data_IF_335205412455
#
_entry.id   IF_335205412455
#
_cell.length_a   1.000
_cell.length_b   1.000
_cell.length_c   1.000
_cell.angle_alpha   90.00
_cell.angle_beta   90.00
_cell.angle_gamma   90.00
#
_symmetry.space_group_name_H-M   'P 1'
#
loop_
_entity.id
_entity.type
_entity.pdbx_description
1 polymer ?
#
# COMPACT_ATOMS: atom_id res chain seq x y z
N UNK A 1 -29.61 16.20 13.70
CA UNK A 1 -28.44 16.05 13.57
C UNK A 1 -27.95 16.10 12.22
N UNK A 2 -27.00 16.76 11.77
CA UNK A 2 -26.51 16.92 9.98
C UNK A 2 -25.73 15.15 10.19
N UNK A 3 -26.44 14.59 9.06
CA UNK A 3 -25.77 13.29 8.42
C UNK A 3 -24.20 13.67 8.13
N UNK A 4 -23.05 14.11 8.67
CA UNK A 4 -21.77 14.23 8.24
C UNK A 4 -20.97 12.92 7.25
N UNK A 5 -21.61 12.11 7.24
CA UNK A 5 -21.25 11.32 6.34
C UNK A 5 -21.86 11.25 5.23
N UNK A 6 -23.04 12.41 4.12
CA UNK A 6 -23.40 12.72 3.50
C UNK A 6 -22.35 13.41 2.23
N UNK A 7 -21.42 14.24 3.00
CA UNK A 7 -20.21 15.09 2.78
C UNK A 7 -18.65 14.80 3.06
N UNK A 8 -18.65 14.16 4.26
CA UNK A 8 -17.61 13.74 4.26
C UNK A 8 -17.09 12.11 4.93
N UNK A 9 -15.65 11.87 4.85
CA UNK A 9 -15.66 10.48 5.86
C UNK A 9 -14.76 11.32 7.07
N UNK A 10 -15.84 10.20 7.87
CA UNK A 10 -15.86 9.93 9.30
C UNK A 10 -15.15 9.14 10.23
N UNK A 11 -14.04 9.56 10.66
CA UNK A 11 -13.25 8.62 11.80
C UNK A 11 -13.93 9.25 13.16
N UNK A 12 -14.24 7.87 13.83
CA UNK A 12 -14.98 8.13 15.06
C UNK A 12 -14.41 6.78 15.92
N UNK A 13 -13.54 7.40 17.37
CA UNK A 13 -13.23 6.56 18.48
C UNK A 13 -14.36 5.39 18.94
N UNK A 14 -14.30 4.08 18.43
CA UNK A 14 -15.81 3.54 19.06
C UNK A 14 -15.62 3.08 20.18
N UNK A 15 -14.48 3.11 21.11
CA UNK A 15 -14.64 3.20 22.78
C UNK A 15 -14.83 4.34 23.52
N UNK A 16 -15.00 5.35 22.69
CA UNK A 16 -15.28 6.61 23.65
C UNK A 16 -16.74 7.38 22.81
N UNK A 17 -16.81 7.08 21.73
CA UNK A 17 -17.66 7.71 20.61
C UNK A 17 -17.56 8.69 20.30
N UNK A 18 -16.37 9.38 20.29
CA UNK A 18 -15.92 10.58 20.31
C UNK A 18 -15.62 10.68 18.68
N UNK A 19 -15.89 11.80 17.52
CA UNK A 19 -15.11 11.87 16.23
C UNK A 19 -13.64 12.52 16.47
N UNK A 20 -12.75 11.65 15.91
CA UNK A 20 -10.99 11.75 15.85
C UNK A 20 -11.08 13.11 14.70
N UNK A 21 -11.42 12.77 13.83
CA UNK A 21 -11.16 13.02 12.04
C UNK A 21 -12.78 13.27 11.77
N UNK A 22 -13.00 14.77 10.91
CA UNK A 22 -13.66 14.21 9.52
C UNK A 22 -13.10 14.98 8.50
N UNK A 23 -12.91 14.56 7.12
CA UNK A 23 -12.43 14.72 6.08
C UNK A 23 -13.24 14.67 4.95
N UNK A 24 -13.70 16.00 4.26
CA UNK A 24 -14.78 16.07 3.15
C UNK A 24 -14.28 15.37 2.10
N UNK A 25 -15.47 15.01 1.08
CA UNK A 25 -15.47 14.14 0.08
C UNK A 25 -14.53 14.89 -1.46
N UNK A 26 -13.53 14.16 -2.02
CA UNK A 26 -12.90 14.40 -3.06
C UNK A 26 -13.86 15.38 -3.93
N UNK A 27 -13.29 16.35 -4.60
CA UNK A 27 -13.62 16.87 -5.38
C UNK A 27 -13.38 16.21 -6.80
N UNK A 28 -14.35 16.62 -8.21
CA UNK A 28 -14.40 16.08 -9.17
C UNK A 28 -12.55 16.55 -9.78
N UNK A 29 -11.80 17.63 -9.53
CA UNK A 29 -10.57 18.22 -9.82
C UNK A 29 -9.31 17.31 -8.84
N UNK A 30 -10.06 16.85 -7.82
CA UNK A 30 -8.74 16.27 -6.78
C UNK A 30 -8.64 14.54 -7.33
N UNK A 31 -9.84 13.90 -7.66
CA UNK A 31 -10.01 12.93 -8.41
C UNK A 31 -9.17 13.08 -9.48
N UNK A 32 -9.74 14.03 -10.70
CA UNK A 32 -8.81 13.71 -11.96
C UNK A 32 -7.31 14.00 -11.13
N UNK A 33 -7.02 15.05 -10.74
CA UNK A 33 -5.51 15.13 -10.32
C UNK A 33 -4.44 13.97 -9.87
N UNK A 34 -5.67 13.30 -8.98
CA UNK A 34 -4.97 12.10 -8.49
C UNK A 34 -4.81 11.06 -9.46
N UNK A 35 -5.92 10.84 -10.27
CA UNK A 35 -5.40 9.81 -11.81
C UNK A 35 -4.48 10.31 -12.73
N UNK A 36 -4.37 11.62 -12.84
CA UNK A 36 -3.24 11.89 -13.71
C UNK A 36 -2.00 11.54 -13.16
N UNK A 37 -1.64 11.86 -11.97
CA UNK A 37 -0.71 11.69 -11.29
C UNK A 37 -0.25 10.44 -11.12
N UNK A 38 -1.14 9.18 -10.52
CA UNK A 38 -1.10 7.46 -10.77
C UNK A 38 -0.87 7.13 -12.17
N UNK A 39 -0.79 7.92 -13.53
CA UNK A 39 -0.83 7.42 -14.57
C UNK A 39 0.42 7.80 -14.86
N UNK A 40 1.02 8.86 -14.51
CA UNK A 40 1.98 9.89 -14.81
C UNK A 40 3.35 9.02 -14.06
N UNK A 41 2.94 8.03 -13.12
CA UNK A 41 3.95 7.50 -12.08
C UNK A 41 4.20 6.16 -12.39
N UNK A 42 3.19 5.80 -13.49
CA UNK A 42 3.15 4.42 -13.36
C UNK A 42 3.96 3.93 -14.89
N UNK A 43 3.47 5.10 -15.68
CA UNK A 43 4.43 5.38 -17.10
C UNK A 43 6.48 5.53 -16.71
N UNK A 44 6.32 5.99 -15.90
CA UNK A 44 8.03 5.76 -14.96
C UNK A 44 8.40 4.44 -14.21
N UNK A 45 7.19 4.61 -13.30
CA UNK A 45 7.56 3.04 -12.68
C UNK A 45 8.00 1.75 -13.30
N UNK A 46 6.60 1.58 -14.34
CA UNK A 46 7.28 0.22 -15.39
C UNK A 46 8.58 0.09 -16.20
N UNK A 47 9.52 0.98 -15.85
CA UNK A 47 10.47 1.23 -16.53
C UNK A 47 11.74 1.12 -15.47
N UNK A 48 11.22 0.99 -14.24
CA UNK A 48 12.43 0.71 -13.18
C UNK A 48 12.81 -0.33 -12.87
N UNK A 49 13.75 -0.69 -13.16
CA UNK A 49 14.64 -1.94 -12.43
C UNK A 49 14.01 -2.84 -11.51
N UNK A 50 13.62 -3.95 -11.74
CA UNK A 50 13.47 -4.48 -10.84
C UNK A 50 14.24 -4.72 -9.02
N UNK A 51 15.52 -4.74 -9.07
CA UNK A 51 16.18 -4.36 -8.13
C UNK A 51 15.72 -2.90 -7.24
N UNK A 52 15.77 -1.91 -8.00
CA UNK A 52 15.30 -0.67 -7.48
C UNK A 52 13.79 -0.89 -7.07
N UNK A 53 13.23 -1.49 -7.61
CA UNK A 53 11.59 -1.70 -7.16
C UNK A 53 11.42 -2.56 -6.21
N UNK A 54 12.52 -3.65 -5.68
CA UNK A 54 12.82 -4.14 -4.19
C UNK A 54 13.25 -3.41 -2.94
N UNK A 55 13.88 -2.43 -3.23
CA UNK A 55 14.82 -1.57 -2.46
C UNK A 55 13.86 -0.04 -2.21
N UNK A 56 12.71 -0.03 -2.98
CA UNK A 56 11.57 0.39 -2.65
C UNK A 56 10.60 -0.17 -1.42
N UNK A 57 10.91 -1.20 -1.55
CA UNK A 57 9.98 -2.27 -0.89
C UNK A 57 10.73 -2.13 0.77
N UNK A 58 11.51 -1.90 0.45
CA UNK A 58 12.67 -2.74 1.73
C UNK A 58 12.69 -0.89 2.51
N UNK A 59 12.73 0.05 1.59
CA UNK A 59 12.52 1.25 2.14
C UNK A 59 11.23 1.26 3.13
N UNK A 60 9.94 1.00 2.29
CA UNK A 60 8.25 1.36 2.93
C UNK A 60 8.31 0.63 4.11
N UNK A 61 8.95 -1.03 4.49
CA UNK A 61 9.33 -1.35 5.41
C UNK A 61 10.21 -0.66 6.53
N UNK A 62 10.98 -0.48 6.53
CA UNK A 62 11.58 0.14 7.21
C UNK A 62 10.84 1.59 7.60
N UNK A 63 10.40 2.29 6.81
CA UNK A 63 9.59 3.35 7.19
C UNK A 63 8.20 3.12 7.80
N UNK A 64 7.80 1.56 7.96
CA UNK A 64 6.89 1.25 8.81
C UNK A 64 7.30 1.02 10.24
N UNK A 65 8.47 0.42 10.19
CA UNK A 65 9.32 0.21 10.99
C UNK A 65 9.44 1.16 12.53
N UNK A 66 9.89 2.76 11.62
CA UNK A 66 10.27 3.67 12.21
C UNK A 66 9.23 3.97 13.01
N UNK A 67 7.64 3.88 12.52
CA UNK A 67 6.79 4.90 12.69
C UNK A 67 5.39 3.86 13.59
N UNK A 68 6.25 2.57 14.17
CA UNK A 68 4.99 1.30 14.26
C UNK A 68 4.19 1.58 14.84
N UNK A 69 4.89 2.41 16.36
CA UNK A 69 4.06 2.72 17.43
C UNK A 69 2.70 3.74 17.57
N UNK A 70 3.28 4.81 16.33
CA UNK A 70 2.63 6.04 15.45
C UNK A 70 0.86 5.28 14.88
N UNK A 71 1.45 4.10 14.17
CA UNK A 71 1.00 3.75 13.37
C UNK A 71 -0.45 2.81 13.88
N UNK A 72 -0.04 1.91 14.87
CA UNK A 72 -0.44 0.74 15.57
C UNK A 72 -1.22 2.04 16.44
N UNK A 73 -1.28 2.89 16.97
CA UNK A 73 -2.56 4.04 17.59
C UNK A 73 -3.24 4.24 16.91
N UNK A 74 -2.82 5.12 15.93
CA UNK A 74 -3.60 5.37 14.87
C UNK A 74 -4.96 4.29 14.31
N UNK A 75 -4.55 3.16 14.05
CA UNK A 75 -5.11 1.82 14.05
C UNK A 75 -6.28 1.72 15.42
N UNK A 76 -5.68 1.31 16.62
CA UNK A 76 -6.31 1.53 17.79
C UNK A 76 -7.39 3.00 18.09
N UNK A 77 -7.03 3.86 17.39
CA UNK A 77 -7.98 4.85 17.73
C UNK A 77 -8.99 4.99 16.88
N UNK A 78 -9.00 4.59 15.49
CA UNK A 78 -9.66 5.09 14.80
C UNK A 78 -10.74 3.75 14.88
N UNK A 79 -10.66 2.36 14.72
CA UNK A 79 -11.32 1.31 14.50
C UNK A 79 -11.24 0.56 16.31
N UNK A 80 -10.51 1.15 16.84
CA UNK A 80 -10.67 0.24 18.51
C UNK A 80 -9.99 -0.91 18.34
N UNK A 81 -8.91 -1.59 17.55
CA UNK A 81 -8.22 -2.92 17.71
C UNK A 81 -7.69 -3.27 19.09
N UNK A 82 -7.52 -4.07 19.79
CA UNK A 82 -6.63 -3.96 20.89
C UNK A 82 -4.94 -4.19 19.82
N UNK A 83 -4.49 -2.79 20.90
CA UNK A 83 -2.98 -2.33 20.95
C UNK A 83 -2.05 -3.24 20.20
N UNK A 84 -2.00 -4.57 20.99
CA UNK A 84 -0.38 -5.96 20.81
C UNK A 84 -1.60 -6.11 19.43
N UNK A 85 -2.75 -6.03 18.89
CA UNK A 85 -3.05 -6.78 17.40
C UNK A 85 -2.73 -5.99 16.38
N UNK A 86 -2.55 -4.63 16.93
CA UNK A 86 -2.45 -3.54 15.96
C UNK A 86 -0.74 -3.58 15.69
N UNK A 87 -0.17 -3.53 16.96
CA UNK A 87 1.43 -3.51 16.79
C UNK A 87 1.87 -4.72 15.96
N UNK A 88 1.19 -6.15 16.01
CA UNK A 88 1.26 -7.11 15.57
C UNK A 88 1.16 -7.23 13.88
N UNK A 89 0.50 -6.33 13.37
CA UNK A 89 -0.71 -5.70 12.05
C UNK A 89 0.67 -5.15 11.09
N UNK A 90 1.00 -4.20 11.84
CA UNK A 90 2.22 -3.13 11.30
C UNK A 90 3.33 -4.05 11.30
N UNK A 91 3.72 -4.45 12.41
CA UNK A 91 4.77 -5.24 12.03
C UNK A 91 4.88 -6.40 11.28
N UNK A 92 3.71 -7.19 10.63
CA UNK A 92 3.14 -8.03 9.76
C UNK A 92 3.71 -7.56 8.25
N UNK A 93 3.14 -6.39 8.49
CA UNK A 93 2.88 -5.48 7.22
C UNK A 93 4.48 -4.89 6.82
N UNK A 94 5.10 -4.54 7.51
CA UNK A 94 6.44 -4.40 7.17
C UNK A 94 7.24 -5.24 6.78
N UNK A 95 7.15 -6.79 7.39
CA UNK A 95 7.33 -8.28 7.16
C UNK A 95 7.07 -8.85 5.70
N UNK A 96 5.92 -8.24 5.26
CA UNK A 96 5.39 -8.35 3.94
C UNK A 96 6.05 -7.98 2.91
N UNK A 97 6.57 -6.45 3.30
CA UNK A 97 7.89 -5.65 2.44
C UNK A 97 8.41 -6.22 2.08
N UNK A 98 9.36 -6.64 3.13
CA UNK A 98 10.70 -7.43 2.77
C UNK A 98 10.51 -8.79 2.14
N UNK A 99 9.89 -9.51 2.97
CA UNK A 99 9.53 -10.74 1.74
C UNK A 99 9.22 -10.58 0.67
N UNK A 100 8.65 -9.56 -0.06
CA UNK A 100 8.06 -9.34 -1.10
C UNK A 100 9.70 -8.53 -2.40
N UNK A 101 9.97 -7.95 -1.22
CA UNK A 101 11.40 -7.73 -1.86
C UNK A 101 12.42 -8.54 -2.34
N UNK A 102 12.74 -9.42 -1.52
CA UNK A 102 13.28 -10.66 -1.61
C UNK A 102 13.05 -11.88 -2.89
N UNK A 103 11.81 -12.24 -2.03
CA UNK A 103 11.56 -13.35 -3.26
C UNK A 103 10.97 -12.87 -4.35
N UNK A 104 9.74 -11.65 -4.44
CA UNK A 104 9.20 -11.12 -5.70
C UNK A 104 10.09 -10.90 -6.78
N UNK A 105 10.58 -10.36 -7.33
CA UNK A 105 11.69 -10.44 -8.12
C UNK A 105 12.10 -11.85 -9.14
N UNK A 106 12.22 -12.93 -8.54
CA UNK A 106 12.15 -13.89 -9.00
C UNK A 106 11.11 -14.86 -9.91
N UNK A 107 9.97 -14.38 -8.95
CA UNK A 107 8.76 -14.58 -9.29
C UNK A 107 8.12 -13.82 -10.58
N UNK A 108 8.89 -12.54 -11.08
CA UNK A 108 8.47 -12.17 -12.14
C UNK A 108 9.56 -12.47 -13.42
N UNK A 109 10.24 -13.87 -13.13
CA UNK A 109 11.47 -13.84 -14.52
C UNK A 109 10.53 -14.46 -15.10
N UNK A 110 10.81 -14.13 -16.76
CA UNK A 110 10.01 -14.89 -17.81
C UNK A 110 10.95 -16.42 -17.79
N UNK A 111 8.95 -17.05 -18.02
CA UNK A 111 9.25 -18.66 -17.86
C UNK A 111 9.10 -19.42 -19.46
N UNK A 112 10.83 -19.83 -19.89
CA UNK A 112 10.71 -20.71 -21.40
C UNK A 112 9.70 -21.63 -21.69
N UNK A 113 9.05 -21.61 -22.62
CA UNK A 113 7.85 -22.73 -23.22
C UNK A 113 9.21 -23.51 -24.16
N UNK A 114 8.43 -24.77 -24.03
CA UNK A 114 9.15 -26.32 -24.91
C UNK A 114 9.02 -25.68 -26.60
N UNK A 115 9.45 -24.78 -27.04
CA UNK A 115 9.20 -24.88 -28.47
C UNK A 115 10.57 -26.27 -29.02
N UNK A 116 10.02 -26.83 -28.95
CA UNK A 116 11.03 -27.93 -30.01
C UNK A 116 11.85 -27.33 -30.90
N UNK A 117 13.31 -27.00 -31.20
CA UNK A 117 13.82 -26.90 -32.14
C UNK A 117 13.42 -27.18 -33.57
N UNK A 118 12.40 -26.17 -34.03
CA UNK A 118 12.18 -27.01 -34.98
C UNK A 118 13.06 -26.53 -36.19
N UNK A 119 13.99 -27.72 -36.88
CA UNK A 119 14.93 -28.40 -37.97
C UNK A 119 14.18 -27.78 -39.07
N UNK A 120 13.92 -26.70 -39.60
CA UNK A 120 13.55 -26.29 -40.97
C UNK A 120 14.73 -25.89 -41.85
N UNK A 121 15.20 -26.58 -42.49
CA UNK A 121 16.12 -26.53 -43.59
C UNK A 121 16.04 -25.59 -43.99
N UNK A 122 17.70 -25.41 -44.37
CA UNK A 122 17.54 -24.50 -45.82
C UNK A 122 19.03 -25.17 -46.62
#
# INVERSE_FOLDING_TARGET
MMNLSATHAVSVNPTTGEVVSSLPWASEREVDAAIALAAAGYRQWRQTPLADRADALRRIGAALRARGEEVAQMITLEMGKPIAQARGEVAKSANLCDWYAEHGPAMLATEATLVENNQGGN
#
